data_IF_442208685221
#
_entry.id   IF_442208685221
#
_cell.length_a   1.000
_cell.length_b   1.000
_cell.length_c   1.000
_cell.angle_alpha   90.00
_cell.angle_beta   90.00
_cell.angle_gamma   90.00
#
_symmetry.space_group_name_H-M   'P 1'
#
loop_
_entity.id
_entity.type
_entity.pdbx_description
1 polymer ?
#
# COMPACT_ATOMS: atom_id res chain seq x y z
N UNK A 1 44.17 28.51 -5.00
CA UNK A 1 43.25 27.89 -4.48
C UNK A 1 43.05 26.92 -3.38
N UNK A 2 42.84 26.78 -2.03
CA UNK A 2 42.97 25.40 -1.66
C UNK A 2 41.81 24.94 -2.04
N UNK A 3 41.01 23.93 -2.63
CA UNK A 3 39.85 23.02 -2.82
C UNK A 3 40.34 21.90 -1.50
N UNK A 4 40.44 22.33 -0.36
CA UNK A 4 39.69 21.47 1.02
C UNK A 4 38.71 20.90 0.49
N UNK A 5 39.00 19.25 0.08
CA UNK A 5 37.86 18.40 0.16
C UNK A 5 37.12 18.52 1.14
N UNK A 6 35.85 18.84 1.24
CA UNK A 6 34.85 19.26 2.28
C UNK A 6 34.12 17.92 2.41
N UNK A 7 34.92 17.05 3.20
CA UNK A 7 34.74 15.58 3.59
C UNK A 7 33.37 15.91 4.39
N UNK A 8 32.22 16.62 4.82
CA UNK A 8 31.07 16.96 4.90
C UNK A 8 30.57 16.71 4.43
N UNK A 9 30.43 17.36 3.59
CA UNK A 9 29.72 17.19 2.28
C UNK A 9 29.70 16.05 1.33
N UNK A 10 30.77 15.28 0.94
CA UNK A 10 30.81 14.59 0.21
C UNK A 10 30.10 13.12 1.58
N UNK A 11 30.58 12.93 3.13
CA UNK A 11 29.72 12.34 4.07
C UNK A 11 28.06 12.34 3.90
N UNK A 12 27.50 13.59 4.19
CA UNK A 12 26.33 13.64 3.78
C UNK A 12 25.78 13.05 2.67
N UNK A 13 26.49 13.31 1.47
CA UNK A 13 25.80 12.84 -0.09
C UNK A 13 25.67 11.46 0.35
N UNK A 14 26.55 10.88 0.66
CA UNK A 14 26.68 9.58 0.72
C UNK A 14 25.71 8.71 1.72
N UNK A 15 25.65 9.42 2.97
CA UNK A 15 24.53 9.08 4.19
C UNK A 15 23.34 9.23 3.01
N UNK A 16 22.51 10.20 2.34
CA UNK A 16 21.67 10.86 1.66
C UNK A 16 21.31 9.57 0.83
N UNK A 17 22.08 9.48 0.16
CA UNK A 17 22.64 7.96 -0.98
C UNK A 17 21.83 6.79 -0.49
N UNK A 18 22.81 6.52 0.84
CA UNK A 18 22.52 5.14 1.47
C UNK A 18 21.08 5.33 2.43
N UNK A 19 20.58 6.52 2.71
CA UNK A 19 18.87 6.21 2.76
C UNK A 19 17.98 5.99 1.58
N UNK A 20 18.36 6.86 0.98
CA UNK A 20 17.76 6.29 -0.89
C UNK A 20 17.80 5.25 -1.75
N UNK A 21 18.93 4.44 -1.15
CA UNK A 21 19.00 3.18 -1.64
C UNK A 21 18.72 2.36 -0.95
N UNK A 22 19.02 2.60 0.44
CA UNK A 22 18.39 1.31 0.90
C UNK A 22 16.51 0.90 0.99
N UNK A 23 17.01 -0.76 0.56
CA UNK A 23 15.36 -1.08 0.53
C UNK A 23 15.03 -0.73 1.81
N UNK A 24 13.65 -0.23 1.37
CA UNK A 24 12.57 -0.16 2.84
C UNK A 24 12.36 -1.63 3.66
N UNK A 25 12.69 -2.04 4.46
CA UNK A 25 12.33 -2.71 5.37
C UNK A 25 10.74 -2.72 5.73
N UNK A 26 9.58 -3.13 4.99
CA UNK A 26 8.29 -3.30 5.76
C UNK A 26 8.23 -3.59 6.97
N UNK A 27 8.00 -3.09 7.74
CA UNK A 27 7.76 -3.64 9.39
C UNK A 27 6.52 -4.89 9.02
N UNK A 28 6.60 -5.06 10.20
CA UNK A 28 5.31 -6.35 9.81
C UNK A 28 3.98 -6.41 9.66
N UNK A 29 3.91 -4.98 10.07
CA UNK A 29 2.26 -4.35 10.15
C UNK A 29 1.99 -3.89 8.62
N UNK A 30 3.01 -3.47 8.15
CA UNK A 30 2.82 -2.89 6.60
C UNK A 30 3.06 -3.95 5.57
N UNK A 31 3.77 -5.18 6.04
CA UNK A 31 3.72 -6.53 5.59
C UNK A 31 2.18 -7.03 5.20
N UNK A 32 1.07 -7.15 6.34
CA UNK A 32 0.02 -7.30 6.57
C UNK A 32 -0.92 -6.62 5.77
N UNK A 33 -0.08 -5.03 5.45
CA UNK A 33 -1.03 -4.31 5.35
C UNK A 33 -0.70 -4.71 3.61
N UNK A 34 0.41 -5.07 3.22
CA UNK A 34 0.55 -5.19 1.82
C UNK A 34 -0.03 -6.77 1.35
N UNK A 35 -0.07 -7.88 2.34
CA UNK A 35 -0.57 -9.05 2.02
C UNK A 35 -2.43 -9.20 1.76
N UNK A 36 -2.68 -7.75 2.77
CA UNK A 36 -4.31 -7.48 2.45
C UNK A 36 -4.53 -6.67 0.92
N UNK A 37 -3.81 -5.95 0.65
CA UNK A 37 -3.74 -5.04 -0.51
C UNK A 37 -3.70 -6.53 -1.53
N UNK A 38 -2.64 -7.14 -1.45
CA UNK A 38 -2.52 -7.95 -2.71
C UNK A 38 -3.98 -9.07 -2.67
N UNK A 39 -4.48 -9.75 -1.55
CA UNK A 39 -5.42 -10.33 -1.75
C UNK A 39 -6.90 -9.52 -2.40
N UNK A 40 -6.99 -8.39 -1.97
CA UNK A 40 -8.11 -7.45 -2.47
C UNK A 40 -7.96 -7.38 -4.07
N UNK A 41 -6.39 -7.25 -4.61
CA UNK A 41 -6.09 -7.19 -5.68
C UNK A 41 -6.56 -8.60 -6.76
N UNK A 42 -6.19 -9.53 -6.01
CA UNK A 42 -7.28 -10.85 -6.56
C UNK A 42 -8.55 -10.90 -6.95
N UNK A 43 -9.42 -10.72 -5.91
CA UNK A 43 -10.79 -10.20 -5.71
C UNK A 43 -10.83 -9.64 -7.22
N UNK A 44 -10.62 -8.29 -7.19
CA UNK A 44 -10.60 -7.45 -8.28
C UNK A 44 -10.93 -8.43 -9.51
N UNK A 45 -9.66 -8.96 -9.55
CA UNK A 45 -9.16 -9.69 -10.94
C UNK A 45 -10.76 -10.64 -11.30
N UNK A 46 -11.03 -11.53 -10.25
CA UNK A 46 -11.80 -12.36 -10.01
C UNK A 46 -13.29 -11.45 -10.59
N UNK A 47 -13.55 -10.30 -9.93
CA UNK A 47 -14.69 -9.76 -10.54
C UNK A 47 -14.82 -9.40 -11.99
N UNK A 48 -13.74 -8.72 -12.61
CA UNK A 48 -13.40 -8.56 -13.72
C UNK A 48 -13.43 -9.47 -14.80
N UNK A 49 -12.96 -10.62 -14.60
CA UNK A 49 -13.47 -11.66 -15.45
C UNK A 49 -14.59 -11.91 -15.47
N UNK A 50 -15.36 -11.87 -14.45
CA UNK A 50 -16.95 -12.31 -13.73
C UNK A 50 -17.38 -11.39 -15.12
N UNK A 51 -17.41 -10.44 -14.79
CA UNK A 51 -17.63 -8.94 -15.59
C UNK A 51 -17.90 -9.66 -16.83
N UNK A 52 -16.28 -9.89 -17.60
CA UNK A 52 -16.25 -10.26 -19.27
C UNK A 52 -16.70 -11.59 -19.12
N UNK A 53 -17.17 -12.24 -18.48
CA UNK A 53 -17.40 -14.00 -19.87
C UNK A 53 -19.23 -13.80 -18.86
N UNK A 54 -19.76 -12.58 -17.99
CA UNK A 54 -21.34 -12.77 -17.95
C UNK A 54 -22.10 -11.16 -18.02
N UNK A 55 -23.04 -11.22 -17.72
CA UNK A 55 -23.79 -9.55 -17.15
C UNK A 55 -23.46 -8.91 -16.35
N UNK A 56 -23.12 -7.90 -16.56
CA UNK A 56 -22.53 -6.61 -15.59
C UNK A 56 -23.98 -6.03 -14.90
N UNK A 57 -24.11 -6.43 -13.80
CA UNK A 57 -24.97 -5.90 -12.73
C UNK A 57 -24.19 -4.26 -12.06
N UNK A 58 -25.01 -3.24 -11.69
CA UNK A 58 -24.19 -2.50 -11.32
C UNK A 58 -23.51 -2.46 -9.62
N UNK A 59 -24.12 -3.60 -9.27
CA UNK A 59 -23.40 -3.77 -7.69
C UNK A 59 -22.22 -4.34 -7.75
N UNK A 60 -21.87 -5.35 -8.89
CA UNK A 60 -20.64 -5.51 -9.11
C UNK A 60 -19.33 -4.53 -9.55
N UNK A 61 -20.13 -3.40 -10.41
CA UNK A 61 -19.44 -2.21 -10.51
C UNK A 61 -19.09 -1.58 -9.39
N UNK A 62 -19.90 -1.23 -8.35
CA UNK A 62 -20.13 -0.60 -7.35
C UNK A 62 -18.74 -1.22 -6.49
N UNK A 63 -18.50 -2.52 -6.09
CA UNK A 63 -18.12 -3.27 -5.50
C UNK A 63 -16.47 -3.11 -6.13
N UNK A 64 -16.54 -3.48 -7.35
CA UNK A 64 -15.03 -3.27 -7.88
C UNK A 64 -14.38 -2.16 -7.82
N UNK A 65 -15.59 -0.97 -8.11
CA UNK A 65 -14.95 0.69 -8.10
C UNK A 65 -14.77 1.07 -5.97
N UNK A 66 -15.46 0.41 -5.50
CA UNK A 66 -14.97 0.25 -3.42
C UNK A 66 -13.38 -0.63 -3.56
N UNK A 67 -13.44 -1.81 -3.87
CA UNK A 67 -12.15 -2.35 -3.81
C UNK A 67 -10.88 -1.31 -4.87
N UNK A 68 -11.05 -1.06 -5.66
CA UNK A 68 -10.25 -0.46 -6.16
C UNK A 68 -9.62 1.06 -5.58
N UNK A 69 -10.93 1.72 -4.58
CA UNK A 69 -10.24 2.81 -3.78
C UNK A 69 -9.47 2.19 -2.82
N UNK A 70 -10.29 1.20 -1.54
CA UNK A 70 -9.61 1.04 -0.64
C UNK A 70 -7.92 0.84 -1.28
N UNK A 71 -7.41 0.01 -2.36
CA UNK A 71 -6.58 -0.56 -2.73
C UNK A 71 -5.61 0.66 -2.85
N UNK A 72 -5.85 1.44 -3.67
CA UNK A 72 -5.43 2.99 -4.30
C UNK A 72 -4.70 3.22 -2.88
N UNK A 73 -5.68 3.47 -1.92
CA UNK A 73 -5.57 4.09 -0.14
C UNK A 73 -4.49 3.47 -0.18
N UNK A 74 -4.01 2.36 0.02
CA UNK A 74 -3.44 1.44 1.23
C UNK A 74 -1.87 1.66 0.02
N UNK A 75 -2.03 1.43 -1.22
CA UNK A 75 -0.80 1.65 -1.87
C UNK A 75 0.05 2.80 -1.92
N UNK A 76 -1.23 3.82 -2.13
CA UNK A 76 -0.67 5.26 -2.33
C UNK A 76 0.25 5.64 -0.40
N UNK A 77 -0.62 5.07 0.48
CA UNK A 77 0.10 5.39 1.70
C UNK A 77 1.28 5.13 1.97
N UNK A 78 1.27 3.57 1.38
CA UNK A 78 2.70 2.74 2.02
C UNK A 78 3.55 3.50 1.29
N UNK A 79 3.24 3.84 -0.49
CA UNK A 79 4.33 4.41 -1.47
C UNK A 79 4.92 5.77 -0.76
N UNK A 80 3.83 6.50 -0.15
CA UNK A 80 3.97 7.96 0.61
C UNK A 80 5.04 7.67 1.90
N UNK A 81 5.53 6.47 2.56
CA UNK A 81 6.27 5.86 3.61
C UNK A 81 5.60 6.58 4.92
N UNK A 82 4.36 6.55 4.63
CA UNK A 82 3.31 7.21 5.79
C UNK A 82 2.64 5.87 6.93
N UNK A 83 2.18 6.07 7.60
CA UNK A 83 1.85 4.97 8.90
C UNK A 83 0.20 5.38 8.63
N UNK A 84 -0.65 4.22 8.22
CA UNK A 84 -1.93 3.82 8.61
C UNK A 84 -2.15 3.36 9.66
N UNK A 85 -2.89 4.43 10.39
CA UNK A 85 -4.22 3.87 11.84
C UNK A 85 -4.45 2.35 11.70
N UNK A 86 -4.43 1.55 12.26
CA UNK A 86 -4.73 0.21 12.46
C UNK A 86 -6.54 0.61 12.26
N UNK A 87 -6.92 1.76 13.02
CA UNK A 87 -8.42 1.76 13.23
C UNK A 87 -9.07 2.70 11.89
N UNK A 88 -8.16 3.12 11.17
CA UNK A 88 -8.68 3.60 9.52
C UNK A 88 -8.66 2.63 8.73
N UNK A 89 -7.69 2.17 8.78
CA UNK A 89 -7.68 0.47 7.55
C UNK A 89 -8.77 -0.36 8.08
N UNK A 90 -9.23 -0.84 9.34
CA UNK A 90 -10.08 -1.35 9.53
C UNK A 90 -11.85 -0.81 9.49
N UNK A 91 -12.03 0.45 9.49
CA UNK A 91 -13.10 1.10 9.11
C UNK A 91 -13.05 0.95 7.40
N UNK A 92 -12.31 1.79 7.16
CA UNK A 92 -11.63 1.22 5.10
C UNK A 92 -12.62 -0.10 4.75
N UNK A 93 -11.67 -1.42 5.19
CA UNK A 93 -12.00 -2.63 4.90
C UNK A 93 -13.75 -2.80 5.17
N UNK A 94 -14.11 -2.45 6.79
CA UNK A 94 -15.57 -2.79 7.35
C UNK A 94 -16.37 -1.99 6.11
N UNK A 95 -16.18 -0.68 5.51
CA UNK A 95 -17.26 0.09 4.70
C UNK A 95 -17.29 -0.59 3.29
N UNK A 96 -15.96 -1.20 2.90
CA UNK A 96 -15.74 -2.04 1.59
C UNK A 96 -16.08 -3.34 1.49
N UNK A 97 -16.67 -3.87 2.83
CA UNK A 97 -17.18 -5.38 2.87
C UNK A 97 -15.95 -6.46 2.93
N UNK A 98 -14.84 -6.17 3.63
CA UNK A 98 -13.50 -6.43 3.31
C UNK A 98 -13.46 -7.38 4.56
N UNK A 99 -12.63 -8.18 4.49
CA UNK A 99 -12.50 -8.86 5.99
C UNK A 99 -10.90 -8.22 6.27
N UNK A 100 -10.58 -7.92 7.88
CA UNK A 100 -9.17 -7.42 8.00
C UNK A 100 -8.42 -8.98 8.52
N UNK A 101 -7.26 -8.72 8.55
CA UNK A 101 -6.32 -9.87 9.14
C UNK A 101 -6.16 -10.32 10.47
N UNK A 102 -6.30 -11.36 10.86
CA UNK A 102 -6.74 -11.34 12.62
C UNK A 102 -5.91 -11.21 13.48
N UNK A 103 -4.18 -11.36 12.86
CA UNK A 103 -3.22 -10.75 13.16
C UNK A 103 -2.18 -9.26 13.03
N UNK A 104 -3.39 -8.75 12.12
CA UNK A 104 -3.27 -6.95 12.04
C UNK A 104 -3.73 -6.35 13.26
N UNK A 105 -3.11 -5.34 13.54
CA UNK A 105 -3.11 -4.70 15.29
C UNK A 105 -4.45 -4.00 15.17
N UNK A 106 -4.99 -4.18 16.61
CA UNK A 106 -5.83 -3.28 17.35
C UNK A 106 -6.06 -1.96 17.17
#
# INVERSE_FOLDING_TARGET
MDTTPNGNAERKFQELMAKLLATPEWTEKQQLELEMARDISVEMLHLAEAMRDGSVDLETCLTLLKYAKVLDFVMTTLASRRDIKPQTLRVIFKLAGLKVDEAYPG
#
